data_IF_039123234090
#
_entry.id   IF_039123234090
#
_cell.length_a   1.000
_cell.length_b   1.000
_cell.length_c   1.000
_cell.angle_alpha   90.00
_cell.angle_beta   90.00
_cell.angle_gamma   90.00
#
_symmetry.space_group_name_H-M   'P 1'
#
loop_
_entity.id
_entity.type
_entity.pdbx_description
1 polymer ?
#
# COMPACT_ATOMS: atom_id res chain seq x y z
N UNK A 1 -22.06 11.01 21.69
CA UNK A 1 -22.63 11.78 19.86
C UNK A 1 -21.75 11.00 19.14
N UNK A 2 -21.75 10.39 18.35
CA UNK A 2 -20.74 9.22 17.05
C UNK A 2 -21.06 10.03 15.86
N UNK A 3 -19.50 10.21 15.38
CA UNK A 3 -19.35 10.02 14.09
C UNK A 3 -17.69 10.46 13.39
N UNK A 4 -17.58 10.91 11.92
CA UNK A 4 -16.07 11.06 11.54
C UNK A 4 -15.85 12.24 12.32
N UNK A 5 -14.58 11.74 12.92
CA UNK A 5 -13.39 12.56 13.05
C UNK A 5 -12.42 12.52 12.47
N UNK A 6 -11.63 13.84 12.29
CA UNK A 6 -10.58 13.83 11.58
C UNK A 6 -9.21 14.25 12.61
N UNK A 7 -7.88 13.26 12.21
CA UNK A 7 -6.97 13.24 13.53
C UNK A 7 -5.49 13.87 12.69
N UNK A 8 -4.90 14.21 12.61
CA UNK A 8 -3.51 14.47 11.93
C UNK A 8 -2.44 14.31 13.08
N UNK A 9 -1.43 13.02 12.63
CA UNK A 9 -0.56 12.65 13.52
C UNK A 9 0.60 13.70 13.14
N UNK A 10 1.13 14.58 14.64
CA UNK A 10 2.05 15.48 14.78
C UNK A 10 3.73 14.94 14.36
N UNK A 11 3.82 13.97 13.83
CA UNK A 11 4.96 13.20 13.87
C UNK A 11 6.07 12.97 15.16
N UNK A 12 5.44 13.63 16.10
CA UNK A 12 6.42 13.65 17.55
C UNK A 12 6.09 12.39 18.44
N UNK A 13 4.52 12.23 18.34
CA UNK A 13 3.99 10.84 19.50
C UNK A 13 2.45 11.08 19.47
N UNK A 14 1.71 12.67 19.15
CA UNK A 14 0.29 12.97 19.03
C UNK A 14 -0.48 13.08 18.24
N UNK A 15 -1.65 13.28 18.31
CA UNK A 15 -2.67 13.85 17.26
C UNK A 15 -3.37 14.72 17.56
N UNK A 16 -3.31 15.72 16.42
CA UNK A 16 -3.81 16.82 16.36
C UNK A 16 -5.69 16.52 16.03
N UNK A 17 -6.30 17.38 17.10
CA UNK A 17 -8.27 17.03 16.21
C UNK A 17 -8.23 18.39 15.39
N UNK A 18 -8.61 17.73 13.84
CA UNK A 18 -8.58 18.42 12.91
C UNK A 18 -10.13 18.34 12.86
N UNK A 19 -11.33 17.32 13.45
CA UNK A 19 -12.50 17.92 13.13
C UNK A 19 -13.26 19.09 12.92
N UNK A 20 -12.49 20.02 13.11
CA UNK A 20 -13.30 21.32 12.90
C UNK A 20 -12.97 21.81 11.41
N UNK A 21 -12.32 21.10 10.66
CA UNK A 21 -12.53 21.03 8.92
C UNK A 21 -13.01 20.32 8.60
N UNK A 22 -13.50 19.47 9.36
CA UNK A 22 -14.88 18.82 8.26
C UNK A 22 -16.37 19.60 8.61
N UNK A 23 -16.74 19.26 7.36
CA UNK A 23 -18.28 19.72 7.41
C UNK A 23 -19.09 19.41 8.84
N UNK A 24 -19.85 20.44 9.41
CA UNK A 24 -20.22 20.10 10.95
C UNK A 24 -21.66 19.00 10.94
N UNK A 25 -21.80 18.54 9.56
CA UNK A 25 -23.14 17.73 9.70
C UNK A 25 -22.86 16.05 9.16
N UNK A 26 -21.27 16.03 9.17
CA UNK A 26 -20.61 15.01 8.83
C UNK A 26 -19.96 14.32 10.27
N UNK A 27 -20.06 15.16 11.30
CA UNK A 27 -19.83 14.58 12.41
C UNK A 27 -20.83 13.48 13.00
N UNK A 28 -21.79 13.33 12.46
CA UNK A 28 -22.59 12.20 12.97
C UNK A 28 -22.43 11.25 11.11
N UNK A 29 -21.56 10.99 10.96
CA UNK A 29 -21.33 10.04 9.71
C UNK A 29 -21.28 8.52 10.16
N UNK A 30 -21.38 7.50 9.41
CA UNK A 30 -21.54 6.02 9.30
C UNK A 30 -20.31 5.20 9.03
N UNK A 31 -19.98 5.72 7.71
CA UNK A 31 -18.87 5.10 6.94
C UNK A 31 -17.83 5.90 6.15
N UNK A 32 -16.62 5.80 6.22
CA UNK A 32 -15.37 6.31 5.75
C UNK A 32 -14.49 5.74 5.05
N UNK A 33 -14.72 5.97 3.58
CA UNK A 33 -13.75 5.38 2.54
C UNK A 33 -12.48 6.40 2.44
N UNK A 34 -11.32 5.93 1.81
CA UNK A 34 -10.19 6.44 1.20
C UNK A 34 -9.96 6.33 0.23
N UNK A 35 -9.78 7.19 -0.88
CA UNK A 35 -9.48 6.82 -2.07
C UNK A 35 -9.08 7.87 -2.85
N UNK A 36 -8.03 7.97 -3.62
CA UNK A 36 -6.98 8.80 -4.76
C UNK A 36 -8.57 9.32 -5.80
N UNK A 37 -9.83 10.11 -5.74
CA UNK A 37 -10.91 9.51 -6.63
C UNK A 37 -10.55 10.54 -7.80
N UNK A 38 -10.13 11.59 -8.09
CA UNK A 38 -9.57 12.22 -9.33
C UNK A 38 -8.29 11.98 -10.13
N UNK A 39 -7.57 11.11 -9.05
CA UNK A 39 -6.53 10.67 -9.66
C UNK A 39 -5.47 11.47 -9.58
N UNK A 40 -5.21 12.60 -8.78
CA UNK A 40 -4.11 13.40 -8.67
C UNK A 40 -3.43 13.39 -7.69
N UNK A 41 -3.11 12.24 -6.88
CA UNK A 41 -1.88 11.70 -5.88
C UNK A 41 -2.21 12.31 -4.71
N UNK A 42 -3.47 12.61 -4.31
CA UNK A 42 -3.80 13.04 -3.15
C UNK A 42 -5.51 12.32 -2.59
N UNK A 43 -5.04 11.86 -1.43
CA UNK A 43 -6.72 11.09 -0.56
C UNK A 43 -7.54 11.79 -0.32
N UNK A 44 -8.55 11.44 -0.98
CA UNK A 44 -9.64 12.22 -1.22
C UNK A 44 -10.99 11.11 0.19
N UNK A 45 -11.72 11.46 0.97
CA UNK A 45 -12.67 11.09 1.82
C UNK A 45 -14.27 11.08 0.98
N UNK A 46 -14.82 10.03 1.08
CA UNK A 46 -16.47 9.63 0.51
C UNK A 46 -16.48 9.49 2.49
N UNK A 47 -17.60 9.86 2.53
CA UNK A 47 -18.41 9.95 3.64
C UNK A 47 -19.67 9.38 3.52
N UNK A 48 -20.23 8.89 4.34
CA UNK A 48 -21.73 8.61 4.25
C UNK A 48 -22.32 9.01 5.85
N UNK A 49 -23.28 9.71 5.50
CA UNK A 49 -24.21 10.23 6.47
C UNK A 49 -25.14 9.24 6.86
N UNK A 50 -25.71 9.61 8.64
CA UNK A 50 -26.66 8.44 8.66
C UNK A 50 -28.22 8.84 7.88
N UNK A 51 -27.51 10.11 7.21
CA UNK A 51 -29.18 10.11 6.26
C UNK A 51 -28.80 9.12 4.84
N UNK A 52 -28.28 8.60 4.36
CA UNK A 52 -27.51 7.86 3.70
C UNK A 52 -26.96 8.34 2.78
N UNK A 53 -26.92 9.87 2.63
CA UNK A 53 -25.98 10.37 1.52
C UNK A 53 -24.75 10.48 1.70
N UNK A 54 -24.19 9.72 -0.13
CA UNK A 54 -22.45 9.69 0.09
C UNK A 54 -22.22 11.43 0.40
N UNK A 55 -21.23 11.93 0.51
CA UNK A 55 -20.84 13.09 0.36
C UNK A 55 -18.61 12.73 0.07
N UNK A 56 -18.54 13.27 -1.31
CA UNK A 56 -17.44 13.81 -1.00
C UNK A 56 -16.60 14.50 -0.65
N UNK A 57 -15.46 14.49 -0.17
CA UNK A 57 -14.33 15.32 0.91
C UNK A 57 -13.64 15.90 -0.26
N UNK A 58 -13.18 16.30 -1.30
CA UNK A 58 -11.77 16.69 -1.97
C UNK A 58 -10.91 17.37 -0.96
N UNK A 59 -9.52 16.55 -1.31
CA UNK A 59 -8.31 17.23 -0.98
C UNK A 59 -7.43 17.86 -1.70
N UNK A 60 -8.23 19.17 -2.32
CA UNK A 60 -7.64 19.87 -3.07
C UNK A 60 -6.43 21.14 -2.91
N UNK A 61 -6.44 20.89 -1.41
CA UNK A 61 -4.98 21.84 -1.02
C UNK A 61 -3.65 20.93 -0.81
N UNK A 62 -3.74 19.67 -0.94
CA UNK A 62 -2.43 18.92 -0.52
C UNK A 62 -1.60 18.46 -1.03
N UNK A 63 -1.64 19.10 -2.46
CA UNK A 63 -1.20 17.89 -3.34
C UNK A 63 0.52 18.65 -3.55
N UNK A 64 1.00 18.99 -2.97
CA UNK A 64 2.29 19.16 -2.72
C UNK A 64 3.55 18.51 -2.46
N UNK A 65 2.98 16.99 -2.42
CA UNK A 65 4.49 16.20 -2.09
C UNK A 65 3.99 14.82 -3.08
N UNK A 66 4.87 14.25 -2.96
CA UNK A 66 5.16 12.80 -3.99
C UNK A 66 4.69 11.82 -3.77
N UNK A 67 3.84 10.77 -4.26
CA UNK A 67 3.19 9.84 -3.98
C UNK A 67 4.13 8.33 -5.01
N UNK A 68 3.84 7.50 -4.30
CA UNK A 68 3.58 5.67 -5.23
C UNK A 68 2.95 5.17 -4.97
N UNK A 69 1.62 5.04 -6.27
CA UNK A 69 0.74 3.88 -6.38
C UNK A 69 1.46 2.64 -6.67
N UNK A 70 0.92 1.47 -5.81
CA UNK A 70 1.58 0.25 -6.36
C UNK A 70 0.54 -0.93 -6.77
N UNK A 71 0.35 -1.44 -7.94
CA UNK A 71 0.05 -2.42 -8.35
C UNK A 71 0.93 -3.51 -8.33
N UNK A 72 -0.17 -4.92 -7.46
CA UNK A 72 0.64 -6.35 -7.63
C UNK A 72 -0.32 -6.74 -8.72
N UNK A 73 0.39 -7.54 -9.54
CA UNK A 73 -0.34 -7.83 -11.02
C UNK A 73 0.61 -9.50 -10.86
N UNK A 74 -0.31 -10.40 -10.05
CA UNK A 74 -0.19 -12.25 -9.99
C UNK A 74 0.04 -12.76 -11.48
N UNK A 75 0.96 -13.62 -11.68
CA UNK A 75 0.84 -14.49 -13.29
C UNK A 75 -0.51 -14.52 -13.75
N UNK A 76 -0.80 -14.52 -14.74
CA UNK A 76 -2.06 -15.08 -15.41
C UNK A 76 -1.81 -16.61 -16.09
N UNK A 77 -0.73 -17.33 -15.88
CA UNK A 77 -0.22 -18.20 -16.52
C UNK A 77 0.81 -18.77 -15.42
N UNK A 78 1.14 -20.46 -15.38
CA UNK A 78 2.31 -20.54 -14.47
C UNK A 78 1.83 -20.89 -13.14
N UNK A 79 2.12 -20.50 -11.99
CA UNK A 79 2.73 -20.82 -10.35
C UNK A 79 1.26 -20.97 -9.93
N UNK A 80 0.21 -19.79 -10.06
CA UNK A 80 -1.13 -19.82 -9.87
C UNK A 80 -1.28 -19.64 -8.20
N UNK A 81 -0.32 -19.55 -7.52
CA UNK A 81 0.29 -19.15 -6.19
C UNK A 81 -0.88 -18.03 -5.16
N UNK A 82 -0.79 -17.11 -5.85
CA UNK A 82 -1.02 -15.51 -5.79
C UNK A 82 -2.59 -15.41 -6.87
N UNK A 83 -3.52 -14.42 -5.94
CA UNK A 83 -4.77 -13.94 -6.79
C UNK A 83 -4.10 -12.44 -7.53
N UNK A 84 -5.09 -12.40 -8.48
CA UNK A 84 -4.59 -11.71 -9.64
C UNK A 84 -4.24 -10.07 -8.37
N UNK A 85 -4.55 -9.89 -7.68
CA UNK A 85 -4.21 -8.41 -7.15
C UNK A 85 -3.35 -8.30 -5.91
N UNK A 86 -2.61 -9.51 -5.46
CA UNK A 86 -1.98 -9.92 -4.69
C UNK A 86 -2.71 -9.87 -3.42
N UNK A 87 -3.73 -10.16 -3.30
CA UNK A 87 -4.23 -9.45 -2.20
C UNK A 87 -3.64 -10.19 -1.01
N UNK A 88 -3.82 -9.74 0.08
CA UNK A 88 -2.60 -10.99 1.40
C UNK A 88 -1.18 -10.05 1.71
N UNK A 89 -0.43 -9.57 0.21
CA UNK A 89 0.65 -9.04 -0.11
C UNK A 89 0.97 -8.02 1.15
N UNK A 90 2.37 -8.17 1.86
CA UNK A 90 2.94 -6.93 2.49
C UNK A 90 3.44 -6.16 1.78
N UNK A 91 3.23 -4.96 1.76
CA UNK A 91 4.63 -3.84 0.80
C UNK A 91 5.35 -2.70 1.48
N UNK A 92 6.52 -2.83 1.85
CA UNK A 92 6.97 -2.24 2.17
C UNK A 92 7.91 -0.89 1.21
N UNK A 93 7.88 0.53 1.64
CA UNK A 93 7.98 1.47 0.48
C UNK A 93 8.93 2.48 1.79
N UNK A 94 10.35 2.46 1.27
CA UNK A 94 11.64 3.50 2.05
C UNK A 94 11.61 4.80 1.07
N UNK A 95 12.08 5.78 1.42
CA UNK A 95 11.89 6.81 0.83
C UNK A 95 13.08 7.82 2.02
N UNK A 96 14.49 7.89 1.45
CA UNK A 96 15.01 8.00 2.36
C UNK A 96 14.86 7.85 3.93
N UNK A 97 14.53 8.71 4.96
CA UNK A 97 14.25 8.37 6.53
C UNK A 97 12.58 8.40 6.72
N UNK A 98 11.88 8.00 5.44
CA UNK A 98 10.33 7.54 6.04
C UNK A 98 10.85 6.33 5.60
N UNK A 99 9.60 5.33 5.82
CA UNK A 99 9.59 3.79 6.13
C UNK A 99 7.98 3.65 5.96
N UNK A 100 7.22 2.71 5.73
CA UNK A 100 5.84 2.67 5.42
C UNK A 100 6.35 0.95 5.56
N UNK A 101 4.77 0.56 5.73
CA UNK A 101 4.12 -1.07 5.49
C UNK A 101 3.01 -0.60 5.32
N UNK A 102 2.35 -1.66 4.37
CA UNK A 102 0.84 -1.79 4.05
C UNK A 102 0.60 -3.31 3.42
N UNK A 103 -0.53 -3.54 3.81
CA UNK A 103 -0.87 -4.74 3.65
C UNK A 103 -2.02 -4.08 2.30
N UNK A 104 -1.73 -5.02 1.27
CA UNK A 104 -2.57 -5.07 -0.11
C UNK A 104 -3.99 -5.46 0.22
N UNK A 105 -5.08 -4.70 0.06
CA UNK A 105 -6.40 -5.51 0.14
C UNK A 105 -7.29 -4.70 -0.90
N UNK A 106 -6.95 -4.24 -1.80
CA UNK A 106 -7.78 -3.97 -2.78
C UNK A 106 -6.48 -3.82 -4.41
N UNK A 107 -6.63 -3.15 -5.49
CA UNK A 107 -5.77 -3.26 -6.84
C UNK A 107 -4.90 -2.23 -6.44
N UNK A 108 -4.49 -1.33 -6.22
CA UNK A 108 -3.51 -0.57 -5.51
C UNK A 108 -3.62 -0.03 -4.46
N UNK A 109 -2.11 -0.29 -4.08
CA UNK A 109 -1.51 0.76 -2.93
C UNK A 109 -1.20 1.70 -3.09
N UNK A 110 -1.30 2.72 -2.00
CA UNK A 110 -1.00 3.92 -2.23
C UNK A 110 -0.22 4.33 -0.93
N UNK A 111 1.35 5.43 -1.44
CA UNK A 111 2.14 5.30 -0.22
C UNK A 111 2.69 7.28 -1.06
N UNK A 112 1.92 8.09 0.29
CA UNK A 112 2.29 8.91 -0.04
C UNK A 112 4.14 9.52 0.60
N UNK A 113 4.46 10.03 0.12
CA UNK A 113 6.48 10.64 0.57
C UNK A 113 6.33 11.63 0.87
N UNK A 114 5.42 12.50 0.95
CA UNK A 114 5.81 13.70 1.82
C UNK A 114 6.74 14.72 0.55
N UNK A 115 7.59 15.39 1.81
CA UNK A 115 8.26 15.96 0.85
C UNK A 115 9.47 15.79 -0.28
N UNK A 116 9.81 13.91 0.14
CA UNK A 116 11.01 13.29 -0.65
C UNK A 116 10.57 13.07 -2.23
N UNK A 117 11.29 13.37 -3.00
CA UNK A 117 11.32 13.70 -4.47
C UNK A 117 10.79 12.00 -5.31
N UNK A 118 11.67 10.94 -4.27
CA UNK A 118 10.95 9.79 -5.27
C UNK A 118 11.39 8.45 -3.71
N UNK A 119 10.96 7.26 -4.08
CA UNK A 119 11.41 6.39 -2.93
C UNK A 119 12.30 5.53 -3.92
N UNK A 120 12.77 4.86 -2.59
CA UNK A 120 14.68 4.46 -2.93
C UNK A 120 14.40 3.06 -3.11
N UNK A 121 12.92 2.34 -2.59
CA UNK A 121 12.86 0.68 -2.30
C UNK A 121 12.02 0.26 -2.13
N UNK A 122 11.32 -0.17 -2.80
CA UNK A 122 9.93 -1.42 -2.48
C UNK A 122 10.30 -2.63 -2.40
N UNK A 123 9.44 -3.29 -1.25
CA UNK A 123 10.05 -4.58 -1.19
C UNK A 123 8.32 -5.18 -1.09
N UNK A 124 7.88 -5.80 -1.62
CA UNK A 124 6.86 -6.81 -1.57
C UNK A 124 7.05 -8.71 -1.19
N UNK A 125 6.53 -8.65 0.10
CA UNK A 125 5.95 -10.04 0.53
C UNK A 125 4.78 -10.61 -0.44
N UNK A 126 5.05 -10.98 -0.93
CA UNK A 126 3.76 -12.20 -1.55
C UNK A 126 3.30 -12.80 -0.51
N UNK A 127 1.58 -12.95 -0.60
CA UNK A 127 0.72 -14.34 0.44
C UNK A 127 1.88 -15.63 0.19
N UNK A 128 2.27 -16.33 -0.84
CA UNK A 128 3.09 -17.32 -0.77
C UNK A 128 4.39 -17.48 -0.50
N UNK A 129 4.57 -16.31 0.12
CA UNK A 129 5.65 -15.70 1.34
C UNK A 129 7.09 -15.96 0.27
N UNK A 130 7.08 -15.75 -1.09
CA UNK A 130 7.96 -14.74 -2.09
C UNK A 130 8.39 -13.03 -1.98
N UNK A 131 9.51 -12.66 -1.77
CA UNK A 131 9.83 -11.66 -1.52
C UNK A 131 10.53 -11.02 -3.08
N UNK A 132 10.02 -10.23 -3.47
CA UNK A 132 10.56 -9.39 -4.59
C UNK A 132 10.76 -7.78 -3.66
N UNK A 133 12.09 -7.28 -4.56
CA UNK A 133 12.30 -5.95 -4.26
C UNK A 133 12.42 -5.07 -5.49
N UNK A 134 12.30 -3.56 -5.60
CA UNK A 134 11.97 -2.59 -7.12
C UNK A 134 13.17 -1.67 -6.57
N UNK A 135 13.82 -1.53 -7.04
CA UNK A 135 14.72 -0.07 -6.57
C UNK A 135 14.41 1.08 -7.61
N UNK A 136 14.03 1.65 -7.05
CA UNK A 136 13.79 3.27 -7.57
C UNK A 136 12.42 3.14 -8.08
N UNK A 137 11.32 2.75 -7.17
CA UNK A 137 10.10 2.36 -8.32
C UNK A 137 9.63 3.72 -9.26
N UNK A 138 8.84 3.85 -9.46
CA UNK A 138 8.23 5.01 -10.27
C UNK A 138 6.70 4.98 -9.54
N UNK A 139 6.04 6.35 -10.10
CA UNK A 139 5.07 7.19 -9.36
C UNK A 139 3.52 6.16 -9.28
N UNK A 140 3.78 5.22 -10.50
CA UNK A 140 2.98 4.25 -11.08
C UNK A 140 3.85 3.16 -11.06
N UNK A 141 3.46 2.30 -9.88
CA UNK A 141 4.24 0.84 -10.38
C UNK A 141 3.74 -0.55 -10.31
N UNK A 142 3.64 -1.27 -11.49
CA UNK A 142 3.07 -2.59 -11.54
C UNK A 142 4.24 -3.43 -11.16
N UNK A 143 3.99 -4.53 -9.84
CA UNK A 143 4.79 -5.33 -9.69
C UNK A 143 4.77 -6.73 -9.87
N UNK A 144 4.81 -7.13 -11.20
CA UNK A 144 4.34 -8.73 -11.91
C UNK A 144 5.15 -9.74 -10.63
N UNK A 145 4.55 -10.85 -10.34
CA UNK A 145 4.90 -11.59 -9.52
C UNK A 145 6.11 -12.53 -10.24
N UNK A 146 7.10 -12.52 -9.80
CA UNK A 146 8.44 -13.66 -10.08
C UNK A 146 8.30 -14.79 -10.13
N UNK A 147 8.27 -16.03 -10.93
CA UNK A 147 8.28 -16.97 -10.88
C UNK A 147 9.56 -17.03 -10.40
N UNK A 148 9.65 -17.34 -8.69
CA UNK A 148 10.62 -18.09 -7.82
C UNK A 148 10.58 -19.51 -7.34
N UNK A 149 11.14 -20.43 -7.54
CA UNK A 149 11.11 -21.60 -7.14
C UNK A 149 11.87 -21.51 -5.73
N UNK A 150 10.91 -21.63 -4.96
CA UNK A 150 11.34 -21.65 -3.31
C UNK A 150 12.51 -22.48 -2.77
N UNK A 151 12.27 -23.47 -3.35
CA UNK A 151 13.80 -24.43 -3.65
C UNK A 151 14.25 -25.05 -4.39
N UNK A 152 15.30 -25.19 -4.94
CA UNK A 152 15.81 -26.45 -5.45
C UNK A 152 15.90 -27.29 -4.21
N UNK A 153 15.60 -28.56 -4.15
CA UNK A 153 15.65 -29.71 -2.90
C UNK A 153 17.41 -29.92 -3.18
N UNK A 154 18.21 -28.99 -2.13
CA UNK A 154 19.76 -29.48 -1.95
C UNK A 154 19.10 -30.31 -2.58
N UNK A 155 19.97 -31.02 -3.43
CA UNK A 155 21.04 -32.60 -3.93
C UNK A 155 22.49 -32.37 -3.12
N UNK A 156 22.09 -33.01 -1.49
CA UNK A 156 23.29 -32.86 -0.90
C UNK A 156 24.30 -34.15 -1.65
N UNK A 157 25.14 -34.30 -2.82
CA UNK A 157 25.69 -34.89 -3.01
C UNK A 157 27.02 -35.20 -1.60
N UNK A 158 27.00 -36.32 -1.41
CA UNK A 158 28.16 -36.70 -0.24
C UNK A 158 29.13 -37.52 -0.94
N UNK A 159 30.53 -37.15 -1.30
CA UNK A 159 31.55 -38.01 -1.44
C UNK A 159 31.73 -39.17 -0.55
N UNK A 160 31.47 -40.37 -1.00
CA UNK A 160 32.27 -41.48 -0.10
C UNK A 160 33.27 -42.22 -0.80
N UNK A 161 34.34 -41.31 -1.35
CA UNK A 161 35.50 -42.13 -1.67
C UNK A 161 35.80 -42.43 -3.10
N UNK A 162 33.95 -42.86 -3.61
CA UNK A 162 34.54 -43.28 -4.50
C UNK A 162 33.00 -42.50 -6.22
N UNK A 163 32.25 -42.22 -5.39
CA UNK A 163 31.54 -41.37 -6.39
C UNK A 163 30.95 -40.16 -5.28
N UNK A 164 29.64 -39.42 -5.69
CA UNK A 164 28.78 -38.88 -5.19
C UNK A 164 27.30 -39.01 -5.35
N UNK A 165 27.30 -39.47 -4.09
CA UNK A 165 25.35 -39.57 -4.00
C UNK A 165 24.49 -39.01 -3.10
#
# INVERSE_FOLDING_TARGET
KGGVRLFRNDATRGFEDLSSVLPPDLRAGRAVVVADIDQDGDLDLIVAGWDGRPRVLRNDGGNVNQYVDVRLVALRQGSGKNNAFGLGATVELRARDLYQLRLATGGVTHFGLGRRLKADVLRVRWPNGVSQTVYYPGTEEDVLEQQLLKGSCPFLYVWDGRAFT
#
